data_IF_977901044376
#
_entry.id   IF_977901044376
#
_cell.length_a   1.000
_cell.length_b   1.000
_cell.length_c   1.000
_cell.angle_alpha   90.00
_cell.angle_beta   90.00
_cell.angle_gamma   90.00
#
_symmetry.space_group_name_H-M   'P 1'
#
loop_
_entity.id
_entity.type
_entity.pdbx_description
1 polymer ?
#
# COMPACT_ATOMS: atom_id res chain seq x y z
N UNK A 1 -25.82 53.47 10.66
CA UNK A 1 -24.79 52.93 11.12
C UNK A 1 -25.37 50.75 10.98
N UNK A 2 -26.39 51.41 10.52
CA UNK A 2 -27.04 50.08 10.28
C UNK A 2 -27.00 48.84 9.04
N UNK A 3 -25.95 49.60 7.89
CA UNK A 3 -25.58 49.31 7.34
C UNK A 3 -24.15 48.67 7.27
N UNK A 4 -23.09 48.97 8.34
CA UNK A 4 -22.11 48.15 9.09
C UNK A 4 -22.55 47.24 9.53
N UNK A 5 -23.39 46.82 10.78
CA UNK A 5 -23.75 45.46 11.29
C UNK A 5 -23.99 44.71 9.93
N UNK A 6 -25.08 44.86 9.21
CA UNK A 6 -25.30 43.73 8.10
C UNK A 6 -23.98 43.52 7.51
N UNK A 7 -23.27 44.38 7.21
CA UNK A 7 -22.12 43.90 6.53
C UNK A 7 -20.78 43.12 7.24
N UNK A 8 -21.32 43.50 8.57
CA UNK A 8 -20.27 42.45 9.20
C UNK A 8 -20.62 41.60 9.77
N UNK A 9 -22.24 41.05 10.06
CA UNK A 9 -22.50 40.16 9.60
C UNK A 9 -22.47 39.12 8.76
N UNK A 10 -22.78 39.77 7.71
CA UNK A 10 -22.61 39.08 5.93
C UNK A 10 -21.03 38.28 5.82
N UNK A 11 -20.15 39.16 6.28
CA UNK A 11 -18.65 38.46 6.59
C UNK A 11 -18.42 37.49 7.70
N UNK A 12 -19.20 37.93 8.53
CA UNK A 12 -18.85 36.39 9.46
C UNK A 12 -19.84 35.09 9.17
N UNK A 13 -21.09 35.40 8.53
CA UNK A 13 -21.54 34.35 7.94
C UNK A 13 -21.27 33.65 6.67
N UNK A 14 -20.18 34.31 5.98
CA UNK A 14 -19.25 33.80 4.57
C UNK A 14 -17.97 33.22 5.30
N UNK A 15 -17.64 33.81 6.37
CA UNK A 15 -16.57 32.87 7.32
C UNK A 15 -16.61 31.59 8.01
N UNK A 16 -17.67 31.73 8.10
CA UNK A 16 -18.63 30.83 9.14
C UNK A 16 -18.96 29.78 7.86
N UNK A 17 -19.90 29.71 6.75
CA UNK A 17 -19.77 29.21 5.64
C UNK A 17 -18.90 28.57 5.13
N UNK A 18 -17.78 29.05 4.86
CA UNK A 18 -16.20 28.64 4.37
C UNK A 18 -15.77 27.68 5.70
N UNK A 19 -15.79 28.07 6.67
CA UNK A 19 -15.21 26.87 7.99
C UNK A 19 -16.00 25.94 7.74
N UNK A 20 -17.52 25.56 7.49
CA UNK A 20 -18.20 24.70 7.54
C UNK A 20 -17.52 23.66 6.27
N UNK A 21 -17.09 24.36 5.10
CA UNK A 21 -16.90 24.14 4.11
C UNK A 21 -15.63 23.16 3.95
N UNK A 22 -14.76 23.61 4.71
CA UNK A 22 -13.28 23.14 4.75
C UNK A 22 -13.17 22.22 5.95
N UNK A 23 -14.24 22.00 7.13
CA UNK A 23 -14.36 20.98 7.34
C UNK A 23 -15.26 19.89 6.43
N UNK A 24 -15.88 19.68 6.76
CA UNK A 24 -16.58 18.86 5.23
C UNK A 24 -15.70 18.29 4.26
N UNK A 25 -15.15 19.12 3.33
CA UNK A 25 -13.82 18.53 2.74
C UNK A 25 -12.73 18.37 3.24
N UNK A 26 -12.03 18.46 4.55
CA UNK A 26 -11.30 17.68 5.05
C UNK A 26 -11.90 16.42 5.96
N UNK A 27 -12.97 15.94 6.13
CA UNK A 27 -13.93 14.94 6.68
C UNK A 27 -13.93 14.51 5.24
N UNK A 28 -14.45 14.70 4.27
CA UNK A 28 -14.19 13.64 3.29
C UNK A 28 -13.05 13.17 2.80
N UNK A 29 -11.75 14.30 2.50
CA UNK A 29 -10.65 14.07 1.91
C UNK A 29 -9.97 12.49 2.83
N UNK A 30 -10.56 12.84 4.15
CA UNK A 30 -9.70 11.81 5.07
C UNK A 30 -10.46 10.22 4.72
N UNK A 31 -11.76 10.28 4.69
CA UNK A 31 -12.56 8.97 4.35
C UNK A 31 -12.12 8.55 3.11
N UNK A 32 -12.07 9.43 2.16
CA UNK A 32 -11.38 8.95 0.52
C UNK A 32 -10.08 8.61 0.73
N UNK A 33 -9.43 8.82 1.93
CA UNK A 33 -7.84 8.32 1.64
C UNK A 33 -7.91 6.73 2.80
N UNK A 34 -8.40 6.83 3.44
CA UNK A 34 -8.71 5.57 4.17
C UNK A 34 -9.25 4.21 3.02
N UNK A 35 -10.54 4.57 2.38
CA UNK A 35 -10.71 3.54 1.37
C UNK A 35 -10.04 3.28 0.16
N UNK A 36 -9.21 4.56 -0.11
CA UNK A 36 -7.88 4.18 -1.19
C UNK A 36 -7.08 3.34 -0.72
N UNK A 37 -6.48 3.85 0.22
CA UNK A 37 -5.64 2.55 0.95
C UNK A 37 -6.09 1.64 1.63
N UNK A 38 -7.19 1.14 1.86
CA UNK A 38 -7.44 -0.10 2.48
C UNK A 38 -7.87 -1.12 0.95
N UNK A 39 -8.06 -0.79 0.01
CA UNK A 39 -8.31 -1.16 -1.36
C UNK A 39 -7.09 -1.65 -1.96
N UNK A 40 -6.11 -1.11 -1.66
CA UNK A 40 -4.72 -1.16 -2.41
C UNK A 40 -4.11 -2.25 -1.28
N UNK A 41 -4.67 -2.01 -0.31
CA UNK A 41 -4.31 -3.51 0.71
C UNK A 41 -4.60 -4.63 0.28
N UNK A 42 -6.06 -4.76 -0.19
CA UNK A 42 -6.59 -6.02 -0.26
C UNK A 42 -5.78 -5.97 -1.61
N UNK A 43 -5.59 -5.45 -2.66
CA UNK A 43 -5.11 -6.08 -3.65
C UNK A 43 -3.96 -6.63 -3.39
N UNK A 44 -2.91 -5.70 -2.40
CA UNK A 44 -1.65 -6.52 -2.04
C UNK A 44 -1.61 -7.39 -1.32
N UNK A 45 -2.81 -8.33 -0.79
CA UNK A 45 -2.71 -9.30 -0.03
C UNK A 45 -3.16 -10.40 -1.27
N UNK A 46 -4.20 -10.47 -2.04
CA UNK A 46 -4.29 -10.99 -2.91
C UNK A 46 -2.63 -11.28 -3.91
N UNK A 47 -2.25 -10.33 -4.19
CA UNK A 47 -0.63 -10.65 -4.77
C UNK A 47 0.30 -11.12 -4.16
N UNK A 48 0.69 -11.18 -2.57
CA UNK A 48 1.07 -12.03 -1.68
C UNK A 48 0.75 -13.50 -1.89
N UNK A 49 -0.62 -13.60 -1.85
CA UNK A 49 -1.24 -15.10 -1.99
C UNK A 49 -1.02 -15.48 -3.17
N UNK A 50 -0.86 -14.83 -4.60
CA UNK A 50 -0.30 -15.96 -5.19
C UNK A 50 0.96 -15.95 -5.39
N UNK A 51 1.89 -14.78 -4.84
CA UNK A 51 3.44 -15.06 -4.70
C UNK A 51 3.79 -16.48 -3.74
N UNK A 52 2.99 -16.54 -2.81
CA UNK A 52 3.36 -17.60 -1.91
C UNK A 52 3.47 -19.10 -3.08
N UNK A 53 2.34 -19.33 -3.63
CA UNK A 53 1.93 -20.17 -4.93
C UNK A 53 3.32 -20.19 -5.68
N UNK A 54 3.57 -19.10 -6.29
CA UNK A 54 4.48 -18.96 -7.33
C UNK A 54 6.12 -19.72 -7.14
N UNK A 55 6.17 -19.12 -5.71
CA UNK A 55 7.64 -19.34 -4.44
C UNK A 55 7.55 -20.78 -4.45
N UNK A 56 6.61 -21.16 -3.88
CA UNK A 56 6.36 -22.85 -3.42
C UNK A 56 6.84 -23.62 -4.66
N UNK A 57 6.01 -23.21 -5.99
CA UNK A 57 6.30 -23.78 -7.28
C UNK A 57 7.99 -24.07 -7.87
N UNK A 58 8.41 -22.48 -7.39
CA UNK A 58 9.76 -22.66 -7.97
C UNK A 58 10.74 -23.09 -6.97
N UNK A 59 10.67 -23.25 -5.71
CA UNK A 59 11.44 -24.05 -4.33
C UNK A 59 11.12 -25.64 -4.94
N UNK A 60 9.92 -26.17 -5.66
CA UNK A 60 9.70 -27.60 -6.00
C UNK A 60 10.86 -27.64 -7.27
N UNK A 61 10.74 -26.96 -7.86
CA UNK A 61 11.53 -27.03 -9.58
C UNK A 61 12.76 -27.22 -9.07
N UNK A 62 13.51 -26.17 -7.91
CA UNK A 62 15.27 -26.52 -7.15
C UNK A 62 15.26 -27.87 -6.72
N UNK A 63 14.66 -27.91 -5.63
CA UNK A 63 14.65 -29.22 -5.42
C UNK A 63 14.45 -30.83 -6.60
N UNK A 64 13.34 -31.05 -7.49
CA UNK A 64 13.98 -31.50 -8.52
C UNK A 64 14.98 -31.48 -9.21
N UNK A 65 15.40 -30.32 -9.56
CA UNK A 65 16.70 -30.82 -9.72
C UNK A 65 18.23 -30.87 -9.18
N UNK A 66 18.16 -30.77 -8.02
CA UNK A 66 19.10 -31.30 -6.88
C UNK A 66 19.04 -32.58 -6.75
N UNK A 67 17.75 -33.22 -7.06
CA UNK A 67 17.39 -34.38 -6.77
C UNK A 67 17.72 -35.73 -8.24
N UNK A 68 17.91 -34.68 -9.50
CA UNK A 68 18.38 -34.72 -10.60
C UNK A 68 20.01 -35.00 -10.47
N UNK A 69 20.35 -33.97 -9.83
CA UNK A 69 21.99 -34.00 -9.75
C UNK A 69 22.40 -34.63 -9.09
N UNK A 70 21.89 -35.36 -7.66
CA UNK A 70 22.28 -36.39 -6.94
C UNK A 70 22.14 -37.53 -7.36
N UNK A 71 21.40 -38.01 -8.38
CA UNK A 71 21.04 -39.15 -9.26
C UNK A 71 22.18 -39.32 -10.34
N UNK A 72 23.27 -38.15 -10.74
CA UNK A 72 24.35 -37.98 -11.52
C UNK A 72 23.24 -37.19 -12.98
N UNK A 73 21.82 -37.20 -13.57
CA UNK A 73 21.29 -37.26 -14.65
C UNK A 73 22.11 -35.54 -14.77
N UNK A 74 22.17 -34.61 -13.77
CA UNK A 74 22.15 -33.06 -14.62
C UNK A 74 23.50 -32.50 -13.89
N UNK A 75 24.42 -31.86 -14.15
CA UNK A 75 25.25 -31.30 -13.46
C UNK A 75 25.07 -30.24 -12.34
N UNK A 76 25.68 -29.71 -11.55
CA UNK A 76 25.61 -28.84 -10.94
C UNK A 76 25.16 -26.92 -11.18
N UNK A 77 26.09 -26.95 -12.65
CA UNK A 77 25.46 -25.95 -13.20
C UNK A 77 23.59 -25.49 -14.14
N UNK A 78 23.07 -26.85 -14.26
CA UNK A 78 21.78 -26.86 -14.27
C UNK A 78 20.85 -26.71 -12.77
N UNK A 79 21.43 -27.07 -11.94
CA UNK A 79 20.92 -26.99 -10.68
C UNK A 79 21.10 -25.19 -10.59
N UNK A 80 22.06 -24.74 -10.93
CA UNK A 80 22.36 -23.31 -10.45
C UNK A 80 21.60 -22.41 -11.38
N UNK A 81 21.12 -22.80 -12.74
CA UNK A 81 20.05 -22.52 -13.43
C UNK A 81 18.56 -22.53 -12.89
N UNK A 82 18.62 -23.72 -12.64
CA UNK A 82 17.36 -23.68 -11.87
C UNK A 82 16.65 -22.72 -10.43
N UNK A 83 17.96 -22.15 -10.06
CA UNK A 83 17.54 -21.11 -8.76
C UNK A 83 17.56 -20.13 -9.07
N UNK A 84 17.80 -19.40 -10.53
CA UNK A 84 18.16 -18.42 -10.87
C UNK A 84 16.19 -18.04 -10.72
N UNK A 85 14.85 -18.31 -11.26
CA UNK A 85 13.89 -17.78 -11.26
C UNK A 85 12.96 -17.92 -9.74
N UNK A 86 13.95 -19.16 -9.06
CA UNK A 86 13.97 -18.89 -7.51
C UNK A 86 14.35 -18.31 -6.84
N UNK A 87 15.45 -17.48 -7.01
CA UNK A 87 15.93 -16.43 -6.45
C UNK A 87 15.00 -14.68 -7.16
N UNK A 88 14.60 -14.76 -8.23
CA UNK A 88 13.93 -13.86 -8.68
C UNK A 88 12.23 -13.85 -7.86
N UNK A 89 11.95 -15.03 -8.19
CA UNK A 89 10.33 -14.74 -6.97
C UNK A 89 10.58 -14.45 -5.37
N UNK A 90 11.72 -15.01 -4.82
CA UNK A 90 11.68 -14.67 -3.48
C UNK A 90 12.75 -12.81 -3.58
N UNK A 91 12.90 -12.27 -4.83
CA UNK A 91 13.22 -10.69 -4.53
C UNK A 91 11.93 -10.06 -4.54
N UNK A 92 11.23 -10.70 -5.39
CA UNK A 92 9.69 -10.12 -5.82
C UNK A 92 9.08 -10.10 -4.14
N UNK A 93 9.07 -11.42 -3.76
CA UNK A 93 7.96 -11.55 -2.08
C UNK A 93 8.56 -10.57 -1.53
N UNK A 94 9.92 -10.20 -1.30
CA UNK A 94 10.34 -8.97 -0.86
C UNK A 94 9.98 -7.88 -0.70
N UNK A 95 10.06 -7.64 -1.98
CA UNK A 95 9.50 -6.25 -2.29
C UNK A 95 7.56 -5.95 -2.22
N UNK A 96 6.53 -7.16 -2.16
CA UNK A 96 5.89 -7.27 -1.84
C UNK A 96 5.25 -6.82 -0.56
N UNK A 97 6.01 -7.31 0.09
CA UNK A 97 6.09 -7.37 1.78
C UNK A 97 6.82 -5.95 1.99
N UNK A 98 7.45 -4.93 1.74
CA UNK A 98 8.01 -3.76 1.52
C UNK A 98 6.65 -2.65 1.39
N UNK A 99 5.93 -2.89 -0.18
CA UNK A 99 4.99 -2.48 -0.18
C UNK A 99 3.87 -2.25 0.77
N UNK A 100 3.66 -3.82 1.34
CA UNK A 100 2.33 -3.93 2.91
C UNK A 100 2.55 -3.06 3.99
N UNK A 101 3.74 -3.12 3.82
CA UNK A 101 4.74 -2.19 5.33
C UNK A 101 4.44 -0.51 5.08
N UNK A 102 4.82 -0.63 3.82
CA UNK A 102 4.02 1.41 3.72
C UNK A 102 2.93 1.45 3.55
N UNK A 103 1.87 0.57 2.56
CA UNK A 103 0.39 0.48 3.33
C UNK A 103 -0.05 0.70 4.26
N UNK A 104 0.48 -0.49 5.01
CA UNK A 104 0.29 0.04 6.90
C UNK A 104 0.47 0.79 7.59
N UNK A 105 1.92 1.59 7.26
CA UNK A 105 2.04 2.95 7.69
C UNK A 105 1.05 4.44 7.42
N UNK A 106 1.11 4.07 5.96
CA UNK A 106 -0.24 5.27 5.49
C UNK A 106 -1.41 5.55 6.22
N UNK A 107 -1.59 3.92 6.21
CA UNK A 107 -3.32 3.64 6.59
C UNK A 107 -3.51 4.16 8.14
N UNK A 108 -2.51 3.45 9.14
CA UNK A 108 -2.08 4.27 10.28
C UNK A 108 -2.30 5.48 10.41
N UNK A 109 -1.60 6.43 9.52
CA UNK A 109 -1.40 7.87 9.25
C UNK A 109 -2.47 8.08 8.56
N UNK A 110 -3.50 7.84 8.02
CA UNK A 110 -4.68 8.34 7.09
C UNK A 110 -6.30 7.87 8.23
N UNK A 111 -5.56 6.82 9.64
CA UNK A 111 -6.43 7.06 10.48
C UNK A 111 -6.76 7.62 11.82
N UNK A 112 -5.97 8.97 11.45
CA UNK A 112 -5.64 9.52 12.90
C UNK A 112 -4.15 9.53 13.14
N UNK A 113 -2.86 8.92 13.06
CA UNK A 113 -1.65 9.32 13.19
C UNK A 113 -0.95 10.29 12.12
N UNK A 114 -1.72 10.95 11.51
CA UNK A 114 -1.05 11.88 10.69
C UNK A 114 -2.26 13.16 10.31
N UNK A 115 -2.52 13.81 11.34
CA UNK A 115 -3.14 15.63 11.40
C UNK A 115 -2.34 16.67 11.45
N UNK A 116 -1.73 16.53 10.37
CA UNK A 116 -0.94 17.66 10.44
C UNK A 116 -1.61 18.65 9.03
N UNK A 117 -3.08 19.07 9.35
CA UNK A 117 -3.41 20.04 9.12
C UNK A 117 -2.19 21.40 8.88
N UNK A 118 -1.82 21.50 7.34
CA UNK A 118 -1.68 22.60 6.91
C UNK A 118 -2.34 23.95 6.74
N UNK A 119 -1.74 24.29 7.47
CA UNK A 119 -3.41 25.53 7.75
C UNK A 119 -1.91 26.80 7.55
N UNK A 120 -2.21 27.02 6.10
CA UNK A 120 -2.12 28.35 5.95
C UNK A 120 -3.23 28.89 5.73
#
# INVERSE_FOLDING_TARGET
DSGRLNANLDIASAQNALSIAKYNKAVVDAVNQVAKTASQMETLMAKNQQQQQVEKDAQRMVALAQARMNAGIISGSRVSLAKLPALQERVTALRLHGQWLDASIQLTSALGGGYHQAAK
#
